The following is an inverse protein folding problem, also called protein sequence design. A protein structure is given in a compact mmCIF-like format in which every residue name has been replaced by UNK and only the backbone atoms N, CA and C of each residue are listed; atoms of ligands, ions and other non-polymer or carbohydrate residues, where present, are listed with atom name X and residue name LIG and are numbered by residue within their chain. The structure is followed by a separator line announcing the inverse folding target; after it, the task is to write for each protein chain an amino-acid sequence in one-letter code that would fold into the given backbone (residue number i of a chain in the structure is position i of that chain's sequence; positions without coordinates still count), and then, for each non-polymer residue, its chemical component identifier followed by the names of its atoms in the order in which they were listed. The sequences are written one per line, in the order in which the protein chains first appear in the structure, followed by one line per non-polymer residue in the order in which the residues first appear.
data_IF_427086288971
#
_entry.id   IF_427086288971
#
_cell.length_a   1.000
_cell.length_b   1.000
_cell.length_c   1.000
_cell.angle_alpha   90.00
_cell.angle_beta   90.00
_cell.angle_gamma   90.00
#
_symmetry.space_group_name_H-M   'P 1'
#
loop_
_entity.id
_entity.type
_entity.pdbx_description
1 polymer ?
2 polymer ?
3 water ?
#
# COMPACT_ATOMS: atom_id res chain seq x y z
N UNK A 8 14.01 24.96 5.67
CA UNK A 8 13.05 23.83 5.38
C UNK A 8 13.59 22.92 4.29
N UNK A 9 13.94 21.69 4.64
CA UNK A 9 14.49 20.72 3.70
C UNK A 9 13.50 20.18 2.64
N UNK A 10 12.20 20.22 2.92
CA UNK A 10 11.22 19.75 1.94
C UNK A 10 10.90 20.87 0.97
N UNK A 11 11.38 20.73 -0.27
CA UNK A 11 11.14 21.75 -1.31
C UNK A 11 10.28 21.20 -2.46
N UNK A 12 10.03 19.89 -2.41
CA UNK A 12 9.20 19.18 -3.37
C UNK A 12 8.94 17.76 -2.87
N UNK A 13 8.21 16.96 -3.63
CA UNK A 13 7.93 15.61 -3.17
C UNK A 13 9.21 14.79 -3.15
N UNK A 14 10.12 15.09 -4.08
CA UNK A 14 11.39 14.39 -4.12
C UNK A 14 12.03 14.55 -2.77
N UNK A 15 12.42 15.77 -2.44
CA UNK A 15 13.03 16.03 -1.16
C UNK A 15 12.16 15.62 0.03
N UNK A 16 10.84 15.60 -0.16
CA UNK A 16 9.90 15.20 0.91
C UNK A 16 10.14 13.73 1.18
N UNK A 17 10.30 12.98 0.11
CA UNK A 17 10.52 11.56 0.25
C UNK A 17 11.91 11.32 0.88
N UNK A 18 12.94 12.06 0.47
CA UNK A 18 14.26 11.91 1.09
C UNK A 18 14.19 12.15 2.61
N UNK A 19 13.47 13.19 2.99
CA UNK A 19 13.30 13.53 4.38
C UNK A 19 12.72 12.30 5.08
N UNK A 20 11.63 11.76 4.53
CA UNK A 20 10.98 10.61 5.17
C UNK A 20 11.89 9.37 5.23
N UNK A 21 12.57 9.12 4.12
CA UNK A 21 13.46 7.99 3.99
C UNK A 21 14.62 8.06 4.96
N UNK A 22 15.24 9.23 5.07
CA UNK A 22 16.37 9.42 5.99
C UNK A 22 15.94 9.33 7.46
N UNK A 23 14.72 9.75 7.77
CA UNK A 23 14.25 9.68 9.15
C UNK A 23 13.84 8.27 9.50
N UNK A 24 13.45 7.51 8.49
CA UNK A 24 13.08 6.14 8.70
C UNK A 24 14.36 5.32 8.85
N UNK A 25 15.38 5.66 8.07
CA UNK A 25 16.65 4.95 8.15
C UNK A 25 17.30 5.19 9.49
N UNK A 26 17.17 6.39 10.03
CA UNK A 26 17.78 6.68 11.32
C UNK A 26 17.13 5.83 12.39
N UNK A 27 15.84 5.58 12.25
CA UNK A 27 15.10 4.75 13.18
C UNK A 27 15.39 3.25 13.03
N UNK A 28 15.76 2.81 11.84
CA UNK A 28 15.98 1.39 11.62
C UNK A 28 17.40 0.89 11.82
N UNK A 29 18.39 1.73 11.49
CA UNK A 29 19.78 1.32 11.63
C UNK A 29 20.13 0.80 13.03
N UNK A 30 19.73 1.53 14.06
CA UNK A 30 20.07 1.04 15.39
C UNK A 30 19.48 -0.29 15.81
N UNK A 31 18.68 -0.91 14.95
CA UNK A 31 18.00 -2.14 15.35
C UNK A 31 18.05 -3.29 14.33
N UNK A 32 19.15 -3.35 13.62
CA UNK A 32 19.38 -4.36 12.58
C UNK A 32 18.87 -5.76 12.99
N UNK A 33 19.07 -6.11 14.24
CA UNK A 33 18.70 -7.43 14.74
C UNK A 33 17.20 -7.62 14.91
N UNK A 34 16.51 -6.53 15.19
CA UNK A 34 15.08 -6.58 15.39
C UNK A 34 14.26 -6.29 14.12
N UNK A 35 14.88 -6.24 12.94
CA UNK A 35 14.13 -5.91 11.71
C UNK A 35 12.93 -6.78 11.37
N UNK A 36 12.97 -8.04 11.75
CA UNK A 36 11.83 -8.91 11.50
C UNK A 36 10.85 -8.95 12.69
N UNK A 37 11.01 -8.05 13.65
CA UNK A 37 10.10 -8.01 14.81
C UNK A 37 9.07 -6.86 14.75
N UNK A 38 7.81 -7.22 14.54
CA UNK A 38 6.76 -6.23 14.45
C UNK A 38 6.77 -5.20 15.59
N UNK A 39 6.96 -5.63 16.84
CA UNK A 39 6.97 -4.69 17.97
C UNK A 39 8.05 -3.67 17.80
N UNK A 40 9.15 -4.10 17.20
CA UNK A 40 10.27 -3.21 16.98
C UNK A 40 10.19 -2.35 15.73
N UNK A 41 9.52 -2.83 14.69
CA UNK A 41 9.41 -2.03 13.47
C UNK A 41 8.07 -1.32 13.19
N UNK A 42 6.97 -1.80 13.77
CA UNK A 42 5.67 -1.20 13.51
C UNK A 42 5.64 0.32 13.60
N UNK A 43 6.40 0.91 14.51
CA UNK A 43 6.40 2.38 14.62
C UNK A 43 7.16 3.12 13.50
N UNK A 44 8.41 2.74 13.21
CA UNK A 44 9.11 3.46 12.13
C UNK A 44 8.36 3.27 10.82
N UNK A 45 7.92 2.03 10.59
CA UNK A 45 7.20 1.64 9.38
C UNK A 45 5.88 2.41 9.23
N UNK A 46 5.07 2.39 10.27
CA UNK A 46 3.82 3.14 10.28
C UNK A 46 4.10 4.64 10.15
N UNK A 47 5.17 5.11 10.76
CA UNK A 47 5.53 6.52 10.71
C UNK A 47 6.04 6.92 9.32
N UNK A 48 6.62 5.96 8.59
CA UNK A 48 7.11 6.22 7.23
C UNK A 48 5.91 6.37 6.29
N UNK A 49 4.90 5.53 6.49
CA UNK A 49 3.70 5.59 5.68
C UNK A 49 3.10 6.97 5.90
N UNK A 50 2.91 7.34 7.16
CA UNK A 50 2.33 8.64 7.46
C UNK A 50 3.08 9.82 6.84
N UNK A 51 4.40 9.73 6.85
CA UNK A 51 5.21 10.81 6.29
C UNK A 51 5.00 10.93 4.78
N UNK A 52 5.18 9.82 4.07
CA UNK A 52 5.02 9.79 2.63
C UNK A 52 3.61 10.22 2.18
N UNK A 53 2.60 9.89 2.98
CA UNK A 53 1.24 10.24 2.63
C UNK A 53 0.90 11.67 3.02
N UNK A 54 1.44 12.12 4.14
CA UNK A 54 1.15 13.48 4.54
C UNK A 54 1.74 14.53 3.58
N UNK A 55 2.94 14.28 3.05
CA UNK A 55 3.53 15.19 2.10
C UNK A 55 2.90 15.02 0.71
N UNK A 56 2.40 13.83 0.42
CA UNK A 56 1.71 13.59 -0.84
C UNK A 56 0.48 14.54 -0.81
N UNK A 57 -0.19 14.62 0.33
CA UNK A 57 -1.32 15.51 0.45
C UNK A 57 -0.80 16.95 0.30
N UNK A 58 0.33 17.25 0.93
CA UNK A 58 0.91 18.58 0.88
C UNK A 58 1.21 19.08 -0.54
N UNK A 59 1.53 18.17 -1.47
CA UNK A 59 1.82 18.53 -2.88
C UNK A 59 0.67 18.11 -3.81
N UNK A 60 -0.44 17.75 -3.17
CA UNK A 60 -1.66 17.34 -3.84
C UNK A 60 -1.52 16.17 -4.81
N UNK A 61 -0.85 15.12 -4.34
CA UNK A 61 -0.65 13.89 -5.11
C UNK A 61 -1.45 12.82 -4.38
N UNK A 62 -1.85 11.77 -5.08
CA UNK A 62 -2.60 10.76 -4.38
C UNK A 62 -1.72 9.88 -3.50
N UNK A 63 -2.38 8.93 -2.83
CA UNK A 63 -1.68 7.97 -2.01
C UNK A 63 -2.44 6.66 -2.04
N UNK A 64 -1.77 5.57 -2.46
CA UNK A 64 -0.35 5.54 -2.90
C UNK A 64 -0.04 6.36 -4.14
N UNK A 65 1.25 6.60 -4.38
CA UNK A 65 1.72 7.29 -5.57
C UNK A 65 3.03 6.55 -5.92
N UNK A 66 3.47 6.62 -7.18
CA UNK A 66 4.69 5.91 -7.59
C UNK A 66 5.95 6.13 -6.80
N UNK A 67 6.34 7.38 -6.66
CA UNK A 67 7.52 7.71 -5.87
C UNK A 67 7.43 7.10 -4.44
N UNK A 68 6.27 7.20 -3.76
CA UNK A 68 6.13 6.63 -2.41
C UNK A 68 6.36 5.11 -2.37
N UNK A 69 5.66 4.37 -3.24
CA UNK A 69 5.79 2.91 -3.34
C UNK A 69 7.21 2.45 -3.63
N UNK A 70 7.92 3.20 -4.46
CA UNK A 70 9.28 2.83 -4.81
C UNK A 70 10.05 2.78 -3.49
N UNK A 71 9.78 3.75 -2.62
CA UNK A 71 10.46 3.81 -1.34
C UNK A 71 10.01 2.67 -0.43
N UNK A 72 8.72 2.36 -0.43
CA UNK A 72 8.21 1.27 0.40
C UNK A 72 8.72 -0.05 -0.14
N UNK A 73 9.04 -0.05 -1.45
CA UNK A 73 9.59 -1.24 -2.13
C UNK A 73 10.99 -1.42 -1.60
N UNK A 74 11.68 -0.29 -1.50
CA UNK A 74 13.04 -0.23 -1.01
C UNK A 74 13.18 -0.89 0.35
N UNK A 75 12.41 -0.44 1.36
CA UNK A 75 12.52 -1.02 2.71
C UNK A 75 12.25 -2.52 2.67
N UNK A 76 11.25 -2.93 1.91
CA UNK A 76 10.98 -4.35 1.81
C UNK A 76 12.17 -5.13 1.21
N UNK A 77 12.97 -4.45 0.42
CA UNK A 77 14.15 -5.08 -0.18
C UNK A 77 15.31 -5.15 0.83
N UNK A 78 15.68 -3.99 1.34
CA UNK A 78 16.79 -3.88 2.25
C UNK A 78 16.56 -4.21 3.69
N UNK A 79 15.31 -4.25 4.13
CA UNK A 79 15.05 -4.48 5.54
C UNK A 79 14.27 -5.75 5.85
N UNK A 80 13.36 -6.11 4.94
CA UNK A 80 12.48 -7.22 5.18
C UNK A 80 12.59 -8.41 4.28
N UNK A 81 13.43 -8.34 3.27
CA UNK A 81 13.61 -9.46 2.34
C UNK A 81 13.92 -10.78 3.05
N UNK A 82 14.34 -10.69 4.30
CA UNK A 82 14.69 -11.88 5.04
C UNK A 82 13.65 -12.38 6.01
N UNK A 83 12.58 -11.62 6.17
CA UNK A 83 11.51 -11.98 7.06
C UNK A 83 10.35 -12.67 6.34
N UNK A 84 9.41 -13.16 7.12
CA UNK A 84 8.25 -13.81 6.55
C UNK A 84 7.14 -12.75 6.43
N UNK A 85 5.98 -13.18 5.93
CA UNK A 85 4.79 -12.34 5.77
C UNK A 85 3.94 -12.35 7.07
N UNK A 86 4.25 -11.41 7.98
CA UNK A 86 3.60 -11.27 9.30
C UNK A 86 3.12 -9.85 9.70
N UNK B 21 -5.05 0.41 16.99
CA UNK B 21 -5.73 -0.84 16.54
C UNK B 21 -5.91 -0.77 15.02
N UNK B 22 -6.70 0.20 14.58
CA UNK B 22 -6.94 0.41 13.16
C UNK B 22 -5.65 0.68 12.41
N UNK B 23 -4.76 1.44 13.02
CA UNK B 23 -3.50 1.76 12.38
C UNK B 23 -2.77 0.44 12.29
N UNK B 24 -2.87 -0.36 13.34
CA UNK B 24 -2.19 -1.64 13.35
C UNK B 24 -2.71 -2.57 12.26
N UNK B 25 -4.03 -2.63 12.11
CA UNK B 25 -4.64 -3.47 11.09
C UNK B 25 -4.22 -3.04 9.69
N UNK B 26 -3.92 -1.75 9.52
CA UNK B 26 -3.57 -1.26 8.21
C UNK B 26 -2.11 -1.50 7.86
N UNK B 27 -1.19 -1.23 8.78
CA UNK B 27 0.23 -1.42 8.48
C UNK B 27 0.57 -2.89 8.33
N UNK B 28 -0.19 -3.71 9.03
CA UNK B 28 -0.01 -5.14 9.02
C UNK B 28 -0.49 -5.67 7.68
N UNK B 29 -1.66 -5.18 7.26
CA UNK B 29 -2.24 -5.58 5.98
C UNK B 29 -1.27 -5.16 4.88
N UNK B 30 -0.74 -3.94 5.01
CA UNK B 30 0.19 -3.38 4.04
C UNK B 30 1.54 -4.08 3.93
N UNK B 31 2.11 -4.44 5.07
CA UNK B 31 3.41 -5.04 5.08
C UNK B 31 3.39 -6.39 4.38
N UNK B 32 2.30 -7.12 4.60
CA UNK B 32 2.10 -8.43 4.03
C UNK B 32 1.92 -8.36 2.51
N UNK B 33 1.19 -7.34 2.06
CA UNK B 33 0.89 -7.16 0.63
C UNK B 33 2.17 -7.02 -0.07
N UNK B 34 3.01 -6.14 0.46
CA UNK B 34 4.31 -5.89 -0.12
C UNK B 34 5.26 -7.06 -0.02
N UNK B 35 5.22 -7.83 1.07
CA UNK B 35 6.07 -9.02 1.21
C UNK B 35 5.76 -9.94 0.04
N UNK B 36 4.47 -10.09 -0.25
CA UNK B 36 4.05 -10.95 -1.35
C UNK B 36 4.39 -10.33 -2.70
N UNK B 37 4.15 -9.03 -2.85
CA UNK B 37 4.45 -8.37 -4.11
C UNK B 37 5.88 -8.63 -4.45
N UNK B 38 6.73 -8.52 -3.44
CA UNK B 38 8.16 -8.69 -3.58
C UNK B 38 8.67 -10.14 -3.60
N UNK B 39 8.09 -11.01 -2.78
CA UNK B 39 8.61 -12.34 -2.69
C UNK B 39 7.84 -13.45 -3.39
N UNK B 40 6.68 -13.11 -3.92
CA UNK B 40 5.87 -14.10 -4.59
C UNK B 40 5.26 -13.61 -5.88
N UNK B 41 6.09 -13.05 -6.77
CA UNK B 41 5.67 -12.53 -8.08
C UNK B 41 5.22 -13.69 -8.98
N UNK B 42 4.31 -13.40 -9.90
CA UNK B 42 3.81 -14.38 -10.85
C UNK B 42 5.01 -14.77 -11.71
N UNK B 43 5.33 -16.06 -11.75
CA UNK B 43 6.49 -16.48 -12.53
C UNK B 43 6.06 -16.91 -13.92
N UNK B 44 6.83 -16.49 -14.92
CA UNK B 44 6.51 -16.82 -16.30
C UNK B 44 5.05 -16.41 -16.55
N UNK B 45 4.15 -17.38 -16.46
CA UNK B 45 2.72 -17.11 -16.66
C UNK B 45 2.49 -16.00 -17.68
N UNK B 46 2.75 -16.30 -18.95
CA UNK B 46 2.56 -15.32 -20.01
C UNK B 46 1.06 -15.10 -20.27
N UNK B 47 0.75 -13.96 -20.86
CA UNK B 47 -0.62 -13.58 -21.13
C UNK B 47 -0.75 -12.26 -20.39
N UNK B 48 -1.96 -11.73 -20.29
CA UNK B 48 -2.13 -10.46 -19.58
C UNK B 48 -2.96 -10.59 -18.30
N UNK B 49 -2.59 -9.81 -17.31
CA UNK B 49 -3.28 -9.84 -16.05
C UNK B 49 -2.85 -8.61 -15.25
N UNK B 50 -3.51 -8.38 -14.12
CA UNK B 50 -3.16 -7.26 -13.26
C UNK B 50 -2.29 -7.79 -12.11
N UNK B 51 -1.10 -7.22 -11.96
CA UNK B 51 -0.22 -7.71 -10.93
C UNK B 51 -0.64 -7.25 -9.53
N UNK B 52 -0.32 -8.05 -8.52
CA UNK B 52 -0.70 -7.74 -7.16
C UNK B 52 -0.40 -6.29 -6.83
N UNK B 53 -1.29 -5.63 -6.10
CA UNK B 53 -1.04 -4.24 -5.72
C UNK B 53 -1.69 -3.86 -4.37
N UNK B 54 -1.13 -2.83 -3.73
CA UNK B 54 -1.65 -2.32 -2.47
C UNK B 54 -2.37 -1.01 -2.83
N UNK B 55 -3.68 -0.94 -2.64
CA UNK B 55 -4.39 0.25 -3.02
C UNK B 55 -4.40 1.25 -1.90
N UNK B 56 -3.72 0.90 -0.82
CA UNK B 56 -3.66 1.82 0.29
C UNK B 56 -4.35 1.28 1.53
N UNK B 57 -5.41 0.49 1.32
CA UNK B 57 -6.15 -0.10 2.44
C UNK B 57 -6.21 -1.60 2.31
N UNK B 58 -6.33 -2.05 1.08
CA UNK B 58 -6.48 -3.46 0.81
C UNK B 58 -5.50 -4.02 -0.23
N UNK B 59 -5.06 -5.24 -0.01
CA UNK B 59 -4.16 -5.88 -0.93
C UNK B 59 -5.00 -6.62 -1.95
N UNK B 60 -4.60 -6.60 -3.22
CA UNK B 60 -5.35 -7.32 -4.26
C UNK B 60 -4.43 -8.24 -5.01
N UNK B 61 -4.83 -9.50 -5.09
CA UNK B 61 -4.05 -10.50 -5.80
C UNK B 61 -4.02 -10.29 -7.30
N UNK B 62 -3.06 -10.96 -7.93
CA UNK B 62 -2.91 -10.95 -9.38
C UNK B 62 -4.18 -11.57 -9.99
N UNK B 63 -4.69 -10.98 -11.07
CA UNK B 63 -5.88 -11.54 -11.70
C UNK B 63 -5.79 -11.41 -13.20
N UNK B 64 -6.51 -12.27 -13.90
CA UNK B 64 -6.51 -12.24 -15.36
C UNK B 64 -7.28 -11.03 -15.82
N UNK B 65 -6.81 -10.43 -16.91
CA UNK B 65 -7.44 -9.27 -17.53
C UNK B 65 -8.97 -9.44 -17.57
N UNK B 66 -9.70 -8.33 -17.69
CA UNK B 66 -11.15 -8.39 -17.76
C UNK B 66 -11.82 -9.05 -16.58
N UNK B 67 -11.37 -8.74 -15.38
CA UNK B 67 -11.99 -9.33 -14.22
C UNK B 67 -12.38 -8.24 -13.20
N UNK B 68 -13.25 -8.61 -12.28
CA UNK B 68 -13.63 -7.68 -11.25
C UNK B 68 -13.40 -8.38 -9.91
N UNK B 69 -12.30 -8.08 -9.24
CA UNK B 69 -12.08 -8.69 -7.94
C UNK B 69 -13.04 -8.01 -6.97
N UNK B 70 -13.24 -8.61 -5.80
CA UNK B 70 -14.16 -8.08 -4.81
C UNK B 70 -13.82 -8.61 -3.41
N UNK B 71 -14.12 -7.84 -2.36
CA UNK B 71 -13.84 -8.29 -1.00
C UNK B 71 -14.79 -7.56 -0.07
N UNK B 72 -14.75 -7.92 1.20
CA UNK B 72 -15.61 -7.23 2.13
C UNK B 72 -14.85 -5.99 2.58
N UNK B 73 -15.59 -4.98 3.03
CA UNK B 73 -15.00 -3.73 3.45
C UNK B 73 -14.14 -3.91 4.68
N UNK B 74 -13.01 -3.19 4.74
CA UNK B 74 -12.05 -3.23 5.85
C UNK B 74 -12.72 -2.91 7.17
N UNK B 75 -12.38 -3.67 8.23
CA UNK B 75 -12.94 -3.44 9.57
C UNK B 75 -12.30 -2.17 10.15
N UNK B 76 -11.51 -1.48 9.34
CA UNK B 76 -10.79 -0.30 9.79
C UNK B 76 -11.62 0.75 10.52
N UNK B 77 -12.58 1.37 9.85
CA UNK B 77 -13.38 2.43 10.46
C UNK B 77 -14.73 1.93 11.00
N UNK B 78 -15.32 2.68 11.93
CA UNK B 78 -16.59 2.27 12.51
C UNK B 78 -17.80 2.66 11.68
N UNK B 79 -17.64 3.59 10.75
CA UNK B 79 -18.76 3.97 9.90
C UNK B 79 -18.72 3.13 8.62
N UNK B 80 -17.90 2.08 8.65
CA UNK B 80 -17.75 1.18 7.53
C UNK B 80 -18.56 -0.07 7.87
N UNK B 81 -19.19 -0.69 6.88
CA UNK B 81 -19.96 -1.92 7.12
C UNK B 81 -19.18 -3.13 6.59
N UNK B 82 -18.62 -3.97 7.48
CA UNK B 82 -17.87 -5.16 7.05
C UNK B 82 -18.69 -6.10 6.15
N UNK B 83 -20.00 -6.00 6.27
CA UNK B 83 -20.88 -6.83 5.45
C UNK B 83 -20.91 -6.32 3.99
N UNK B 84 -20.61 -5.05 3.79
CA UNK B 84 -20.61 -4.48 2.45
C UNK B 84 -19.42 -4.97 1.63
N UNK B 85 -19.49 -4.78 0.32
CA UNK B 85 -18.44 -5.22 -0.56
C UNK B 85 -17.56 -4.11 -1.11
N UNK B 86 -16.40 -4.50 -1.63
CA UNK B 86 -15.44 -3.59 -2.24
C UNK B 86 -15.10 -4.17 -3.60
N UNK B 87 -14.94 -3.32 -4.60
CA UNK B 87 -14.65 -3.81 -5.92
C UNK B 87 -13.47 -3.16 -6.61
N UNK B 88 -12.87 -3.89 -7.53
CA UNK B 88 -11.72 -3.38 -8.22
C UNK B 88 -11.61 -4.07 -9.56
N UNK B 89 -11.66 -3.26 -10.62
CA UNK B 89 -11.60 -3.75 -11.98
C UNK B 89 -10.23 -3.80 -12.63
N UNK B 90 -9.98 -4.94 -13.24
CA UNK B 90 -8.75 -5.19 -13.96
C UNK B 90 -9.24 -5.31 -15.41
N UNK B 91 -8.82 -4.39 -16.29
CA UNK B 91 -9.29 -4.45 -17.66
C UNK B 91 -8.60 -5.42 -18.60
N UNK B 92 -9.17 -5.56 -19.80
CA UNK B 92 -8.66 -6.46 -20.83
C UNK B 92 -7.25 -6.21 -21.30
N UNK B 93 -6.66 -5.10 -20.89
CA UNK B 93 -5.30 -4.82 -21.31
C UNK B 93 -4.40 -5.24 -20.16
N UNK B 94 -5.01 -5.79 -19.10
CA UNK B 94 -4.25 -6.20 -17.92
C UNK B 94 -3.74 -5.04 -17.06
N UNK B 95 -4.53 -3.97 -16.98
CA UNK B 95 -4.19 -2.79 -16.19
C UNK B 95 -5.38 -2.51 -15.28
N UNK B 96 -5.12 -2.24 -13.99
CA UNK B 96 -6.21 -1.99 -13.03
C UNK B 96 -6.93 -0.72 -13.41
N UNK B 97 -8.25 -0.77 -13.40
CA UNK B 97 -9.07 0.38 -13.74
C UNK B 97 -8.57 1.64 -13.04
N UNK B 98 -8.51 2.75 -13.76
CA UNK B 98 -8.10 4.03 -13.19
C UNK B 98 -9.33 4.90 -13.22
N UNK B 99 -9.59 5.63 -12.13
CA UNK B 99 -10.77 6.49 -12.13
C UNK B 99 -10.46 7.71 -13.03
N UNK B 100 -11.37 8.02 -13.98
CA UNK B 100 -11.27 9.12 -14.95
C UNK B 100 -10.86 10.53 -14.51
N UNK B 101 -11.25 10.94 -13.30
CA UNK B 101 -10.97 12.29 -12.80
C UNK B 101 -9.51 12.69 -12.52
N UNK B 102 -8.78 11.81 -11.85
CA UNK B 102 -7.39 12.07 -11.51
C UNK B 102 -6.57 11.12 -12.32
N UNK B 103 -7.27 10.11 -12.82
CA UNK B 103 -6.72 9.04 -13.62
C UNK B 103 -5.68 8.22 -12.87
N UNK B 104 -5.92 8.00 -11.58
CA UNK B 104 -5.03 7.17 -10.74
C UNK B 104 -5.75 5.83 -10.51
N UNK B 105 -4.97 4.75 -10.40
CA UNK B 105 -5.48 3.39 -10.15
C UNK B 105 -6.52 3.50 -9.05
N UNK B 106 -7.70 2.95 -9.26
CA UNK B 106 -8.76 3.16 -8.29
C UNK B 106 -9.58 1.97 -7.82
N UNK B 107 -9.82 1.95 -6.53
CA UNK B 107 -10.61 0.91 -5.93
C UNK B 107 -11.94 1.58 -5.60
N UNK B 108 -13.02 0.85 -5.83
CA UNK B 108 -14.33 1.36 -5.55
C UNK B 108 -14.76 0.98 -4.13
N UNK B 109 -14.73 1.98 -3.23
CA UNK B 109 -15.09 1.85 -1.81
C UNK B 109 -16.41 2.61 -1.50
N UNK B 110 -17.06 3.10 -2.56
CA UNK B 110 -18.32 3.86 -2.48
C UNK B 110 -19.48 3.18 -1.70
N UNK B 111 -19.44 1.85 -1.57
CA UNK B 111 -20.50 1.11 -0.89
C UNK B 111 -20.19 0.75 0.56
N UNK B 112 -19.03 1.17 1.06
CA UNK B 112 -18.62 0.82 2.42
C UNK B 112 -19.23 1.64 3.54
N UNK B 113 -19.58 2.89 3.27
CA UNK B 113 -20.14 3.73 4.30
C UNK B 113 -21.58 3.37 4.66
N UNK B 114 -21.79 3.03 5.92
CA UNK B 114 -23.11 2.64 6.42
C UNK B 114 -24.23 3.60 6.08
N UNK B 115 -24.03 4.89 6.35
CA UNK B 115 -25.06 5.90 6.11
C UNK B 115 -25.41 6.23 4.66
N UNK B 116 -24.66 5.70 3.71
CA UNK B 116 -24.93 5.99 2.30
C UNK B 116 -25.91 4.97 1.75
N UNK B 117 -26.42 4.12 2.62
CA UNK B 117 -27.35 3.08 2.19
C UNK B 117 -28.72 3.44 2.69
#
# INVERSE_FOLDING_TARGET
GSSGSSGGTVKNYETAVQFCWNHYKDQMDPIEKDWCDWAMISRPYSTLRDCLEHFAELFDLGFPNPLAERIIFETHQIHFANCSLVQPTFS
GSSGSSGELEESPEDSIQLGVTRNKIMTAQYECYQKIMQDPIQQAEGVYCNRTWDGWLCWNDVAAGTESMQLCPDYFQDFDPSEKVTKICDQDGNWFRHPASNRTWTNYTQCNVNTHEKVK
#
